data_IF_987803996343
#
_entry.id   IF_987803996343
#
_cell.length_a   1.000
_cell.length_b   1.000
_cell.length_c   1.000
_cell.angle_alpha   90.00
_cell.angle_beta   90.00
_cell.angle_gamma   90.00
#
_symmetry.space_group_name_H-M   'P 1'
#
loop_
_entity.id
_entity.type
_entity.pdbx_description
1 polymer ?
#
# COMPACT_ATOMS: atom_id res chain seq x y z
N UNK A 1 8.06 22.37 -1.94
CA UNK A 1 7.72 21.02 -2.45
C UNK A 1 8.71 19.78 -1.48
N UNK A 2 8.01 19.41 -0.60
CA UNK A 2 8.69 18.29 0.25
C UNK A 2 8.76 17.14 -0.31
N UNK A 3 9.68 16.71 -1.14
CA UNK A 3 10.17 15.26 -1.58
C UNK A 3 10.68 14.37 -0.20
N UNK A 4 9.78 13.48 0.82
CA UNK A 4 10.12 12.36 1.33
C UNK A 4 10.26 11.36 0.03
N UNK A 5 11.39 10.97 0.84
CA UNK A 5 12.12 9.36 -0.09
C UNK A 5 11.86 8.34 1.26
N UNK A 6 10.92 7.52 1.14
CA UNK A 6 11.12 6.28 2.47
C UNK A 6 11.87 5.92 1.45
N UNK A 7 12.94 4.68 1.24
CA UNK A 7 13.51 3.23 0.95
C UNK A 7 12.63 2.35 2.05
N UNK A 8 11.79 1.87 1.30
CA UNK A 8 11.45 0.13 2.61
C UNK A 8 12.12 -0.87 1.27
N UNK A 9 13.39 -1.26 2.25
CA UNK A 9 14.13 -2.35 1.44
C UNK A 9 13.87 -3.26 2.27
N UNK A 10 13.26 -4.29 2.63
CA UNK A 10 13.16 -5.32 3.38
C UNK A 10 12.16 -6.32 3.15
N UNK A 11 11.95 -6.95 2.03
CA UNK A 11 11.24 -8.17 2.59
C UNK A 11 10.28 -8.31 1.26
N UNK A 12 10.27 -7.54 -0.06
CA UNK A 12 9.62 -7.44 -1.38
C UNK A 12 9.88 -8.67 -2.03
N UNK A 13 10.91 -9.44 -1.80
CA UNK A 13 11.20 -10.47 -2.93
C UNK A 13 12.22 -10.35 -4.14
N UNK A 14 11.90 -9.42 -4.88
CA UNK A 14 12.62 -8.92 -5.82
C UNK A 14 12.80 -7.37 -6.62
N UNK A 15 12.02 -6.99 -5.30
CA UNK A 15 12.11 -5.37 -6.44
C UNK A 15 12.94 -4.02 -4.72
N UNK A 16 12.90 -3.08 -4.95
CA UNK A 16 13.01 -1.97 -3.82
C UNK A 16 11.78 -1.25 -4.53
N UNK A 17 11.46 -0.49 -3.47
CA UNK A 17 10.41 0.48 -3.69
C UNK A 17 10.88 2.33 -2.91
N UNK A 18 9.80 2.71 -3.45
CA UNK A 18 10.34 4.05 -3.44
C UNK A 18 8.85 5.26 -3.31
N UNK A 19 8.39 5.58 -1.78
CA UNK A 19 7.10 5.97 -2.52
C UNK A 19 7.68 7.63 -1.39
N UNK A 20 6.77 8.33 -2.41
CA UNK A 20 6.90 10.23 -2.77
C UNK A 20 5.37 10.94 -2.46
N UNK A 21 5.56 12.12 -1.96
CA UNK A 21 4.12 12.86 -1.96
C UNK A 21 4.83 13.96 -2.26
N UNK A 22 3.50 15.21 -2.91
CA UNK A 22 3.72 16.58 -2.50
C UNK A 22 2.36 17.10 -2.53
N UNK A 23 2.33 18.54 -2.32
CA UNK A 23 1.06 19.08 -2.35
C UNK A 23 0.43 19.47 -4.21
N UNK A 24 -0.52 19.23 -4.24
CA UNK A 24 -1.59 19.61 -5.42
C UNK A 24 -2.70 20.18 -5.31
N UNK A 25 -3.12 21.29 -6.18
CA UNK A 25 -4.25 21.67 -6.06
C UNK A 25 -5.43 20.91 -7.17
N UNK A 26 -6.47 20.12 -6.64
CA UNK A 26 -7.29 19.44 -6.56
C UNK A 26 -8.39 19.90 -7.84
N UNK A 27 -8.69 21.05 -7.46
CA UNK A 27 -9.60 21.69 -8.53
C UNK A 27 -9.82 22.71 -9.01
N UNK A 28 -8.51 23.79 -9.06
CA UNK A 28 -7.94 24.71 -9.74
C UNK A 28 -9.10 26.16 -9.42
N UNK A 29 -8.82 25.51 -7.81
CA UNK A 29 -9.73 26.78 -6.75
C UNK A 29 -8.75 27.32 -5.64
N UNK A 30 -7.37 26.82 -5.08
CA UNK A 30 -6.74 26.81 -4.53
C UNK A 30 -7.36 25.68 -3.20
N UNK A 31 -7.60 24.57 -3.76
CA UNK A 31 -8.22 23.30 -2.56
C UNK A 31 -6.67 22.18 -2.70
N UNK A 32 -6.00 22.19 -2.09
CA UNK A 32 -5.01 21.67 -1.44
C UNK A 32 -5.01 19.71 -0.89
N UNK A 33 -4.73 19.55 -1.76
CA UNK A 33 -4.69 17.73 -1.61
C UNK A 33 -3.41 17.29 -1.56
N UNK A 34 -3.12 15.76 -1.18
CA UNK A 34 -1.71 15.47 -0.90
C UNK A 34 -1.75 14.60 -2.17
N UNK A 35 -0.88 14.89 -3.54
CA UNK A 35 -0.36 13.61 -4.23
C UNK A 35 0.65 12.87 -3.79
N UNK A 36 0.49 11.71 -3.64
CA UNK A 36 1.62 10.55 -3.91
C UNK A 36 1.84 9.78 -4.84
N UNK A 37 2.96 8.70 -4.89
CA UNK A 37 3.20 7.27 -6.05
C UNK A 37 4.13 6.80 -5.40
N UNK A 38 4.21 5.23 -5.92
CA UNK A 38 5.01 4.92 -5.60
C UNK A 38 5.96 4.32 -6.36
N UNK A 39 7.38 3.79 -6.49
CA UNK A 39 7.98 3.78 -7.72
C UNK A 39 8.47 2.61 -7.40
N UNK A 40 8.42 1.24 -7.89
CA UNK A 40 8.55 0.05 -7.98
C UNK A 40 10.17 -0.14 -9.12
N UNK A 41 11.46 -0.67 -8.57
CA UNK A 41 12.63 -1.26 -9.08
C UNK A 41 13.14 -3.20 -8.97
N UNK A 42 13.12 -3.49 -9.92
CA UNK A 42 13.73 -4.92 -9.71
C UNK A 42 15.23 -4.72 -9.81
N UNK A 43 15.92 -5.77 -9.30
CA UNK A 43 17.51 -5.38 -9.23
C UNK A 43 17.95 -5.07 -10.12
N UNK A 44 18.79 -3.95 -10.18
CA UNK A 44 19.54 -3.46 -11.24
C UNK A 44 18.88 -3.12 -12.37
N UNK A 45 17.39 -2.82 -12.69
CA UNK A 45 16.91 -2.11 -13.47
C UNK A 45 16.76 -0.90 -13.12
N UNK A 46 15.23 0.14 -14.48
CA UNK A 46 14.79 0.84 -14.10
C UNK A 46 13.97 1.24 -12.97
N UNK A 47 13.59 2.30 -12.29
CA UNK A 47 12.50 2.44 -11.48
C UNK A 47 10.96 2.85 -12.28
N UNK A 48 9.89 2.02 -12.31
CA UNK A 48 8.91 2.19 -12.97
C UNK A 48 7.85 3.01 -11.77
N UNK A 49 7.00 3.47 -12.33
CA UNK A 49 5.98 3.84 -11.54
C UNK A 49 4.83 2.51 -11.10
N UNK A 50 4.58 2.37 -10.05
CA UNK A 50 4.39 0.98 -9.55
C UNK A 50 2.42 1.68 -9.13
N UNK A 51 2.33 2.63 -8.30
CA UNK A 51 0.79 3.71 -8.31
C UNK A 51 0.77 4.93 -7.65
N UNK A 52 0.07 5.78 -8.02
CA UNK A 52 0.17 7.30 -8.00
C UNK A 52 -1.77 7.33 -7.26
N UNK A 53 -1.61 8.03 -6.64
CA UNK A 53 -3.18 8.97 -6.14
C UNK A 53 -2.90 10.04 -5.24
N UNK A 54 -4.32 10.66 -5.53
CA UNK A 54 -4.41 12.28 -4.72
C UNK A 54 -5.49 12.00 -3.81
N UNK A 55 -5.11 12.50 -2.83
CA UNK A 55 -5.51 12.29 -1.29
C UNK A 55 -6.50 13.53 -0.75
N UNK A 56 -7.94 13.68 -1.03
CA UNK A 56 -8.68 14.68 -0.73
C UNK A 56 -10.04 14.07 -0.85
N UNK A 57 -10.42 13.97 0.25
CA UNK A 57 -11.79 13.06 0.23
C UNK A 57 -12.52 14.27 0.69
N UNK A 58 -12.52 15.46 1.01
CA UNK A 58 -13.87 16.38 1.30
C UNK A 58 -13.07 17.50 0.98
N UNK A 59 -13.78 19.08 1.19
CA UNK A 59 -13.12 20.40 0.69
C UNK A 59 -12.35 21.00 2.10
N UNK A 60 -11.41 20.05 2.90
CA UNK A 60 -10.60 20.09 3.55
C UNK A 60 -9.42 20.30 3.15
N UNK A 61 -8.67 21.48 3.29
CA UNK A 61 -7.33 21.56 2.68
C UNK A 61 -6.60 20.59 3.26
N UNK A 62 -5.06 19.86 2.61
CA UNK A 62 -4.35 19.12 2.90
C UNK A 62 -2.79 19.61 2.55
N UNK A 63 -2.02 19.38 2.88
CA UNK A 63 -0.66 20.09 3.09
C UNK A 63 0.13 19.41 3.71
N UNK A 64 1.58 19.46 3.54
CA UNK A 64 2.99 19.26 4.54
C UNK A 64 2.45 18.15 3.95
N UNK A 65 2.50 16.92 3.55
CA UNK A 65 2.73 15.80 3.63
C UNK A 65 3.93 15.07 3.72
N UNK A 66 4.19 13.64 4.70
CA UNK A 66 5.04 13.33 4.56
C UNK A 66 4.93 11.65 4.59
N UNK A 67 5.60 10.57 3.80
CA UNK A 67 4.76 9.37 3.49
C UNK A 67 6.56 8.36 3.88
N UNK A 68 5.56 7.58 3.81
CA UNK A 68 6.35 5.85 4.52
C UNK A 68 5.86 4.67 3.99
N UNK A 69 6.71 3.80 3.84
CA UNK A 69 6.19 2.40 3.82
C UNK A 69 6.62 1.53 4.54
N UNK A 70 6.04 0.45 5.51
CA UNK A 70 6.51 -0.46 6.42
C UNK A 70 6.61 -1.39 5.69
N UNK A 71 7.43 -2.77 6.64
CA UNK A 71 8.28 -3.74 6.50
C UNK A 71 7.10 -4.69 5.60
N UNK A 72 5.92 -4.52 5.37
CA UNK A 72 4.92 -6.02 5.03
C UNK A 72 4.28 -4.80 3.80
N UNK A 73 5.32 -3.52 3.21
CA UNK A 73 4.65 -3.01 1.51
C UNK A 73 3.17 -1.88 2.29
N UNK A 74 2.68 -1.60 3.28
CA UNK A 74 1.57 -0.69 3.57
C UNK A 74 1.85 0.72 3.87
N UNK A 75 1.10 1.93 3.30
CA UNK A 75 1.89 3.11 3.13
C UNK A 75 1.38 3.87 3.66
N UNK A 76 1.55 4.82 4.92
CA UNK A 76 0.99 5.80 5.32
C UNK A 76 1.63 7.52 5.13
N UNK A 77 0.36 7.98 5.14
CA UNK A 77 0.56 9.26 4.83
C UNK A 77 0.19 10.18 5.86
N UNK A 78 1.22 11.06 6.51
CA UNK A 78 0.35 11.77 7.34
C UNK A 78 0.48 13.51 6.61
N UNK A 79 -0.36 14.53 7.74
CA UNK A 79 0.12 15.65 6.59
C UNK A 79 -0.98 16.67 7.94
N UNK A 80 -0.67 18.18 7.40
CA UNK A 80 -1.55 19.24 7.91
C UNK A 80 -2.82 18.96 7.47
N UNK A 81 -3.95 19.39 8.08
CA UNK A 81 -5.20 20.01 7.85
C UNK A 81 -5.83 21.17 8.24
N UNK A 82 -6.46 21.86 7.70
CA UNK A 82 -7.32 23.43 7.99
C UNK A 82 -8.45 23.18 7.07
N UNK A 83 -9.69 24.16 7.46
CA UNK A 83 -10.31 24.61 6.53
C UNK A 83 -10.33 26.74 7.14
N UNK A 84 -11.52 27.01 6.49
CA UNK A 84 -11.59 28.55 6.49
C UNK A 84 -12.84 28.27 7.59
N UNK A 85 -13.49 27.52 7.88
CA UNK A 85 -14.71 27.31 8.87
C UNK A 85 -14.53 26.77 10.27
N UNK A 86 -14.13 25.48 10.14
CA UNK A 86 -14.51 24.64 11.15
C UNK A 86 -13.36 23.79 11.74
N UNK A 87 -12.33 23.67 10.92
CA UNK A 87 -10.68 22.84 11.12
C UNK A 87 -9.51 24.01 11.05
N UNK A 88 -9.28 23.91 12.47
CA UNK A 88 -8.00 24.87 12.68
C UNK A 88 -6.86 23.74 12.48
N UNK A 89 -5.63 24.61 12.19
CA UNK A 89 -4.40 23.84 11.84
C UNK A 89 -4.24 22.96 12.46
N UNK A 90 -4.16 21.09 11.92
CA UNK A 90 -4.40 20.11 13.08
C UNK A 90 -3.14 19.34 11.84
N UNK A 91 -3.16 17.90 12.99
CA UNK A 91 -2.58 17.25 11.75
C UNK A 91 -3.61 15.64 11.73
N UNK A 92 -3.71 15.82 10.80
CA UNK A 92 -3.87 13.85 10.16
C UNK A 92 -3.44 13.19 9.66
N UNK A 93 -3.83 12.06 9.52
CA UNK A 93 -3.07 10.47 8.93
C UNK A 93 -3.99 9.22 7.92
N UNK A 94 -3.66 8.89 7.19
CA UNK A 94 -4.44 8.07 6.51
C UNK A 94 -3.18 6.59 6.15
N UNK A 95 -4.04 5.98 5.21
CA UNK A 95 -2.59 5.02 5.17
C UNK A 95 -3.80 3.82 3.77
N UNK A 96 -2.73 2.85 3.59
CA UNK A 96 -3.42 1.62 2.52
C UNK A 96 -2.54 0.48 2.64
N UNK A 97 -3.36 -0.55 3.00
CA UNK A 97 -2.58 -1.96 3.44
C UNK A 97 -1.68 -2.38 1.62
N UNK A 98 -0.96 -3.11 1.79
CA UNK A 98 -0.42 -3.66 0.34
C UNK A 98 -1.36 -4.28 -0.22
N UNK A 99 -2.27 -5.03 0.15
CA UNK A 99 -3.52 -5.58 -0.15
C UNK A 99 -4.78 -4.95 -0.20
N UNK A 100 -4.66 -3.46 -0.16
CA UNK A 100 -5.82 -2.17 -0.87
C UNK A 100 -5.73 -2.19 -2.07
N UNK A 101 -7.37 -2.00 -2.27
CA UNK A 101 -6.70 -1.49 -4.44
C UNK A 101 -5.43 -0.39 -5.06
N UNK A 102 -5.01 -0.57 -6.09
CA UNK A 102 -3.81 0.53 -6.58
C UNK A 102 -4.55 2.01 -6.36
N UNK A 103 -3.62 3.20 -6.44
CA UNK A 103 -3.69 4.06 -6.22
C UNK A 103 -4.89 4.90 -5.57
N UNK A 104 -4.84 3.93 -4.41
CA UNK A 104 -6.03 4.22 -3.03
C UNK A 104 -5.64 4.25 -1.77
N UNK A 105 -6.42 4.99 -0.67
CA UNK A 105 -6.04 5.11 0.26
C UNK A 105 -7.55 4.65 1.09
N UNK A 106 -7.64 3.81 1.38
CA UNK A 106 -8.90 2.95 2.25
C UNK A 106 -9.09 2.94 3.48
N UNK A 107 -8.09 2.84 4.19
CA UNK A 107 -7.89 2.37 5.94
C UNK A 107 -8.62 3.60 6.38
N UNK A 108 -9.03 4.87 5.98
CA UNK A 108 -9.79 5.99 7.12
C UNK A 108 -8.83 6.78 7.33
N UNK A 109 -9.21 7.92 7.11
CA UNK A 109 -8.71 9.17 7.79
C UNK A 109 -8.70 9.26 9.30
N UNK A 110 -7.51 9.85 10.56
CA UNK A 110 -7.36 9.49 11.87
C UNK A 110 -6.50 10.52 11.94
N UNK A 111 -7.30 11.63 13.23
CA UNK A 111 -6.88 12.88 13.56
C UNK A 111 -5.67 12.56 14.41
N UNK A 112 -4.17 12.78 14.23
CA UNK A 112 -2.96 12.56 15.70
C UNK A 112 -3.81 13.84 16.47
N UNK A 113 -3.78 15.21 15.89
CA UNK A 113 -3.87 16.15 16.68
C UNK A 113 -4.96 17.04 16.49
N UNK A 114 -6.37 17.76 16.94
CA UNK A 114 -6.82 18.78 16.65
C UNK A 114 -6.45 19.55 16.60
N UNK A 115 -6.27 20.72 15.39
CA UNK A 115 -6.25 22.18 16.30
C UNK A 115 -7.54 22.95 17.08
N UNK A 116 -6.81 23.92 17.35
CA UNK A 116 -7.73 24.78 18.80
C UNK A 116 -8.19 26.19 18.46
N UNK A 117 -7.43 26.64 17.45
CA UNK A 117 -6.83 27.89 17.35
C UNK A 117 -6.45 28.34 15.47
N UNK A 118 -7.02 29.65 15.09
CA UNK A 118 -6.44 30.06 13.55
C UNK A 118 -4.80 30.41 13.23
N UNK A 119 -4.20 29.89 12.59
CA UNK A 119 -2.52 30.94 12.79
C UNK A 119 -2.56 31.90 11.67
N UNK A 120 -1.79 33.25 12.03
CA UNK A 120 -2.11 34.23 11.53
C UNK A 120 -1.02 34.54 10.04
N UNK A 121 0.22 33.45 10.48
CA UNK A 121 1.14 32.79 9.62
C UNK A 121 0.93 32.93 8.29
N UNK A 122 1.59 33.57 6.78
CA UNK A 122 1.39 32.95 5.79
C UNK A 122 2.31 31.90 5.30
N UNK A 123 2.73 31.17 6.71
CA UNK A 123 3.99 29.94 6.70
C UNK A 123 3.87 29.27 7.45
N UNK A 124 3.47 28.16 7.56
CA UNK A 124 2.97 27.25 8.21
C UNK A 124 3.04 25.37 7.83
N UNK A 125 3.76 24.74 9.19
CA UNK A 125 3.75 23.62 8.37
C UNK A 125 5.32 22.87 7.86
N UNK A 126 6.56 23.76 8.38
CA UNK A 126 7.60 23.76 7.66
C UNK A 126 8.57 22.89 8.92
N UNK A 127 8.97 21.56 9.33
CA UNK A 127 9.04 20.93 8.12
C UNK A 127 8.11 19.68 9.05
N UNK A 128 7.29 19.03 8.39
CA UNK A 128 6.87 17.93 8.57
C UNK A 128 7.70 16.67 8.00
N UNK A 129 7.59 15.05 9.26
CA UNK A 129 8.74 14.05 8.67
C UNK A 129 8.04 12.54 9.32
N UNK A 130 8.29 11.58 8.50
CA UNK A 130 7.23 9.93 9.12
C UNK A 130 8.42 9.78 8.23
N UNK A 131 8.60 8.06 9.66
CA UNK A 131 9.90 7.33 9.71
C UNK A 131 9.07 6.01 10.26
N UNK A 132 9.60 5.26 9.87
CA UNK A 132 9.19 3.51 10.28
C UNK A 132 10.37 3.60 11.73
N UNK A 133 9.65 2.88 12.25
CA UNK A 133 10.79 2.64 13.82
C UNK A 133 11.33 1.61 12.89
N UNK A 134 12.78 1.44 13.68
CA UNK A 134 13.79 0.40 12.85
C UNK A 134 14.10 -0.95 13.44
N UNK A 135 13.39 -1.09 14.94
CA UNK A 135 13.20 -1.99 15.77
C UNK A 135 12.37 -3.24 15.43
N UNK A 136 10.81 -3.19 14.75
CA UNK A 136 9.98 -3.55 14.43
C UNK A 136 9.30 -3.57 12.97
N UNK A 137 10.14 -2.56 11.87
CA UNK A 137 9.60 -2.08 11.05
C UNK A 137 8.46 -1.67 10.52
N UNK A 138 7.49 -1.75 11.56
CA UNK A 138 6.15 -1.74 11.34
C UNK A 138 5.10 -0.49 11.86
N UNK A 139 5.61 0.50 12.64
CA UNK A 139 5.49 1.07 13.42
C UNK A 139 5.78 2.75 13.01
N UNK A 140 4.87 3.64 12.21
CA UNK A 140 4.94 5.18 11.36
C UNK A 140 5.13 5.97 12.53
N UNK A 141 6.07 6.80 12.85
CA UNK A 141 6.71 8.19 13.60
C UNK A 141 6.35 9.19 12.66
N UNK A 142 5.40 9.90 12.70
CA UNK A 142 4.89 11.23 12.26
C UNK A 142 5.30 12.24 13.24
N UNK A 143 5.60 13.68 12.08
CA UNK A 143 6.16 14.83 13.64
C UNK A 143 5.53 15.68 12.24
N UNK A 144 4.96 17.05 13.20
CA UNK A 144 4.22 18.17 12.26
C UNK A 144 4.04 19.32 13.34
N UNK A 145 3.58 20.08 12.80
CA UNK A 145 2.96 21.57 13.53
C UNK A 145 1.41 21.21 13.56
N UNK A 146 0.94 21.52 14.54
CA UNK A 146 -0.23 22.23 15.11
C UNK A 146 -0.28 23.46 15.90
N UNK A 147 -1.84 24.09 16.10
CA UNK A 147 -2.30 24.86 16.35
C UNK A 147 -3.03 24.54 17.67
N UNK A 148 -2.05 24.40 19.06
CA UNK A 148 -2.81 24.54 20.22
C UNK A 148 -3.33 25.59 20.89
N UNK A 149 -2.77 26.73 20.16
CA UNK A 149 -3.15 28.44 20.61
C UNK A 149 -2.91 29.29 18.98
N UNK A 150 -2.84 30.13 19.03
CA UNK A 150 -2.81 30.91 17.93
C UNK A 150 -1.09 30.98 17.72
N UNK A 151 -0.32 30.93 18.69
CA UNK A 151 1.27 29.89 18.07
C UNK A 151 1.05 28.77 17.87
N UNK A 152 2.07 28.14 17.03
CA UNK A 152 2.53 26.78 16.57
C UNK A 152 3.06 25.87 17.32
N UNK A 153 2.88 24.43 17.60
CA UNK A 153 3.32 23.61 18.65
C UNK A 153 3.43 22.48 17.96
N UNK A 154 4.54 21.54 18.17
CA UNK A 154 5.08 20.34 17.62
C UNK A 154 3.88 19.17 17.98
N UNK A 155 4.06 17.95 17.28
CA UNK A 155 3.49 16.56 17.82
C UNK A 155 4.01 15.66 17.28
N UNK A 156 4.45 14.56 17.71
CA UNK A 156 4.79 13.63 17.55
C UNK A 156 3.60 12.80 18.12
N UNK A 157 3.07 11.95 17.03
CA UNK A 157 2.69 10.57 16.96
C UNK A 157 3.35 8.71 16.31
N UNK A 158 2.72 8.48 16.91
CA UNK A 158 3.50 6.88 16.41
C UNK A 158 1.89 5.81 16.14
N UNK A 159 1.83 5.17 15.40
CA UNK A 159 0.03 4.46 14.83
C UNK A 159 1.09 2.81 13.78
N UNK A 160 0.44 2.12 13.84
CA UNK A 160 0.53 0.88 12.84
C UNK A 160 0.01 0.04 12.35
N UNK A 161 -0.36 -0.43 11.32
CA UNK A 161 -1.71 -1.65 11.06
C UNK A 161 -1.01 -2.42 11.47
N UNK A 162 -2.49 -2.98 12.18
CA UNK A 162 -2.65 -4.44 12.33
C UNK A 162 -1.89 -5.51 11.80
N UNK A 163 -2.19 -5.10 10.35
CA UNK A 163 -1.45 -6.13 9.10
C UNK A 163 0.52 -6.05 9.43
N UNK A 164 0.57 -5.05 9.50
CA UNK A 164 2.40 -5.16 9.75
C UNK A 164 2.73 -6.09 10.68
N UNK A 165 3.72 -7.04 9.76
CA UNK A 165 4.15 -7.93 11.00
C UNK A 165 3.49 -9.47 11.19
N UNK A 166 2.32 -9.28 10.97
CA UNK A 166 1.39 -10.48 10.17
C UNK A 166 2.06 -11.43 9.18
N UNK A 167 2.52 -12.42 9.85
CA UNK A 167 2.99 -13.48 8.53
C UNK A 167 2.24 -13.61 7.77
N UNK A 168 2.51 -13.82 6.06
CA UNK A 168 1.23 -14.22 5.39
C UNK A 168 2.07 -14.64 3.97
N UNK A 169 1.23 -15.01 2.72
CA UNK A 169 1.64 -15.20 1.58
C UNK A 169 1.11 -14.52 0.53
N UNK A 170 2.12 -14.04 -0.19
CA UNK A 170 1.29 -13.91 -1.62
C UNK A 170 1.46 -15.16 -2.78
N UNK A 171 0.53 -15.07 -3.38
CA UNK A 171 0.56 -15.40 -5.04
C UNK A 171 0.13 -14.98 -6.20
N UNK A 172 0.62 -15.25 -7.21
CA UNK A 172 0.67 -15.06 -8.62
C UNK A 172 0.59 -16.33 -9.58
N UNK A 173 0.13 -16.49 -10.42
CA UNK A 173 -0.31 -17.45 -11.58
C UNK A 173 -0.07 -16.94 -13.05
N UNK A 174 1.05 -17.97 -13.80
CA UNK A 174 1.48 -17.51 -14.91
C UNK A 174 1.20 -18.97 -15.87
N UNK A 175 0.79 -18.45 -17.08
CA UNK A 175 -0.15 -17.15 -17.50
C UNK A 175 -1.54 -16.73 -16.64
N UNK A 176 -1.47 -15.70 -17.14
CA UNK A 176 -3.27 -15.13 -16.01
C UNK A 176 -3.91 -15.66 -16.77
N UNK A 177 -3.10 -15.71 -18.45
CA UNK A 177 -4.42 -15.69 -19.32
C UNK A 177 -3.81 -17.11 -20.12
N UNK A 178 -4.49 -18.16 -21.24
CA UNK A 178 -4.43 -19.18 -21.81
C UNK A 178 -4.89 -19.55 -22.26
N UNK A 179 -4.49 -19.40 -23.89
CA UNK A 179 -5.73 -20.31 -25.15
C UNK A 179 -4.96 -20.99 -25.75
N UNK A 180 -6.03 -22.79 -25.59
CA UNK A 180 -5.52 -23.76 -25.84
C UNK A 180 -6.54 -24.41 -26.67
N UNK A 181 -6.42 -25.46 -27.57
CA UNK A 181 -6.87 -26.00 -28.33
C UNK A 181 -7.79 -27.23 -27.05
N UNK A 182 -8.90 -27.73 -27.31
CA UNK A 182 -9.59 -28.83 -26.85
C UNK A 182 -9.13 -30.03 -27.42
N UNK A 183 -8.69 -31.36 -26.94
CA UNK A 183 -8.76 -31.45 -25.78
C UNK A 183 -7.31 -31.69 -24.64
N UNK A 184 -6.55 -30.77 -24.88
CA UNK A 184 -5.25 -30.35 -24.16
C UNK A 184 -5.57 -29.59 -22.89
N UNK A 185 -4.40 -30.50 -22.12
CA UNK A 185 -4.59 -29.50 -20.77
C UNK A 185 -4.20 -28.25 -20.74
N UNK A 186 -4.94 -27.52 -19.57
CA UNK A 186 -3.99 -25.75 -19.58
C UNK A 186 -2.95 -25.64 -18.41
N UNK A 187 -2.10 -25.31 -18.20
CA UNK A 187 -0.79 -25.59 -17.25
C UNK A 187 -0.65 -24.29 -17.24
N UNK A 188 -0.78 -24.21 -15.65
CA UNK A 188 -0.15 -22.37 -14.97
C UNK A 188 0.86 -23.39 -13.97
N UNK A 189 1.77 -22.11 -13.29
CA UNK A 189 2.34 -22.14 -12.60
C UNK A 189 1.92 -21.48 -11.88
N UNK A 190 1.75 -21.67 -10.43
CA UNK A 190 1.61 -20.82 -9.19
C UNK A 190 2.67 -20.94 -8.39
N UNK A 191 3.05 -19.35 -8.23
CA UNK A 191 3.84 -19.10 -7.65
C UNK A 191 3.94 -18.54 -6.13
N UNK A 192 4.02 -18.67 -5.00
CA UNK A 192 3.30 -18.38 -3.63
C UNK A 192 5.00 -18.15 -2.82
N UNK A 193 4.88 -16.61 -2.49
CA UNK A 193 6.03 -16.11 -1.76
C UNK A 193 5.79 -15.60 -0.69
N UNK A 194 6.65 -15.61 0.21
CA UNK A 194 6.54 -14.71 1.71
C UNK A 194 6.13 -13.74 1.38
N UNK A 195 5.02 -13.37 2.65
CA UNK A 195 5.08 -11.60 2.92
C UNK A 195 5.38 -11.78 4.98
N UNK A 196 5.91 -10.71 5.24
CA UNK A 196 5.62 -10.53 6.47
C UNK A 196 6.71 -12.46 7.39
N UNK A 197 8.19 -12.27 6.45
CA UNK A 197 8.69 -13.37 7.09
C UNK A 197 7.74 -14.91 7.04
N UNK A 198 6.66 -15.03 6.39
CA UNK A 198 5.78 -16.32 6.59
C UNK A 198 6.90 -17.74 5.59
N UNK A 199 6.66 -18.50 6.41
CA UNK A 199 7.41 -19.62 6.40
C UNK A 199 6.91 -20.90 5.84
N UNK A 200 5.09 -21.15 6.42
CA UNK A 200 4.51 -21.92 6.30
C UNK A 200 4.16 -23.01 5.17
N UNK A 201 3.53 -24.18 5.33
CA UNK A 201 2.98 -24.35 4.19
C UNK A 201 1.68 -23.92 3.51
N UNK A 202 1.69 -23.25 2.63
CA UNK A 202 0.30 -23.10 1.90
C UNK A 202 -0.45 -23.88 0.97
N UNK A 203 -1.73 -24.54 1.37
CA UNK A 203 -2.61 -25.46 0.66
C UNK A 203 -3.69 -25.02 -0.16
N UNK A 204 -3.43 -25.47 -1.93
CA UNK A 204 -4.57 -24.54 -3.24
C UNK A 204 -5.25 -25.06 -3.07
N UNK A 205 -5.93 -24.65 -3.84
CA UNK A 205 -7.25 -24.92 -4.63
C UNK A 205 -7.78 -24.32 -5.89
N UNK A 206 -8.54 -24.68 -6.61
CA UNK A 206 -9.38 -24.18 -7.55
C UNK A 206 -10.54 -24.04 -7.56
N UNK A 207 -11.23 -22.65 -7.85
CA UNK A 207 -12.42 -22.88 -7.74
C UNK A 207 -13.17 -22.34 -8.75
N UNK A 208 -14.33 -22.60 -9.17
CA UNK A 208 -15.25 -22.40 -10.64
C UNK A 208 -14.30 -22.59 -11.79
N UNK A 209 -13.45 -23.91 -12.03
CA UNK A 209 -12.81 -24.25 -13.04
C UNK A 209 -13.33 -25.33 -13.93
N UNK A 210 -13.01 -25.02 -15.37
CA UNK A 210 -13.87 -25.98 -16.44
C UNK A 210 -13.96 -27.72 -16.01
N UNK A 211 -13.03 -27.62 -15.40
CA UNK A 211 -12.34 -29.55 -15.74
C UNK A 211 -11.94 -29.92 -14.30
N UNK A 212 -10.98 -30.95 -14.53
CA UNK A 212 -10.15 -31.06 -12.89
C UNK A 212 -8.81 -30.34 -12.31
N UNK A 213 -8.92 -30.05 -11.53
CA UNK A 213 -7.75 -29.12 -11.16
C UNK A 213 -6.79 -30.14 -10.27
N UNK A 214 -5.87 -30.15 -10.84
CA UNK A 214 -4.55 -30.66 -10.18
C UNK A 214 -2.97 -30.04 -9.92
N UNK A 215 -2.90 -29.49 -8.64
CA UNK A 215 -1.73 -28.96 -8.27
C UNK A 215 -0.62 -29.70 -7.60
N UNK A 216 0.53 -29.37 -7.87
CA UNK A 216 1.83 -30.53 -8.12
C UNK A 216 3.10 -29.76 -7.87
N UNK A 217 3.64 -29.16 -6.52
CA UNK A 217 3.36 -30.17 -5.46
C UNK A 217 2.16 -29.37 -4.90
N UNK A 218 1.16 -29.96 -3.88
CA UNK A 218 0.17 -29.12 -2.90
C UNK A 218 0.23 -30.06 -1.70
N UNK A 219 0.75 -29.34 -0.50
CA UNK A 219 0.84 -27.78 -0.30
C UNK A 219 1.96 -27.74 -0.88
N UNK A 220 1.96 -26.43 -0.86
CA UNK A 220 3.65 -25.65 -1.51
C UNK A 220 4.34 -25.04 -0.05
N UNK A 221 5.39 -25.52 0.19
CA UNK A 221 5.98 -24.58 1.35
C UNK A 221 7.08 -23.63 0.85
N UNK A 222 6.61 -22.42 1.44
CA UNK A 222 7.23 -21.10 1.02
C UNK A 222 8.47 -20.45 0.89
N UNK A 223 8.74 -19.93 0.60
CA UNK A 223 8.77 -19.45 -1.13
C UNK A 223 8.77 -21.11 -1.97
N UNK A 224 7.97 -21.17 -2.87
CA UNK A 224 7.78 -22.16 -3.59
C UNK A 224 7.16 -21.48 -4.78
N UNK A 225 6.85 -22.87 -5.61
CA UNK A 225 5.62 -22.82 -6.54
C UNK A 225 4.88 -24.34 -6.61
N UNK A 226 3.78 -24.22 -7.50
CA UNK A 226 3.02 -25.66 -7.94
C UNK A 226 2.64 -25.49 -9.47
N UNK A 227 3.00 -26.60 -10.05
CA UNK A 227 2.48 -26.58 -11.65
C UNK A 227 0.77 -26.90 -11.31
N UNK A 228 -0.05 -26.08 -11.73
CA UNK A 228 -1.61 -26.18 -11.72
C UNK A 228 -2.00 -26.93 -13.23
N UNK A 229 -2.50 -28.15 -13.63
CA UNK A 229 -2.92 -28.43 -14.69
C UNK A 229 -4.94 -28.84 -14.52
N UNK A 230 -5.20 -27.71 -15.08
CA UNK A 230 -6.54 -27.98 -15.71
C UNK A 230 -6.96 -28.91 -17.09
N UNK A 231 -7.69 -30.00 -16.53
CA UNK A 231 -8.45 -31.48 -17.49
C UNK A 231 -9.14 -31.29 -17.51
N UNK A 232 -9.73 -31.98 -18.77
CA UNK A 232 -10.61 -32.37 -19.35
C UNK A 232 -11.78 -30.89 -19.43
N UNK A 233 -11.27 -30.16 -19.92
CA UNK A 233 -12.35 -29.07 -20.00
C UNK A 233 -12.86 -29.00 -21.22
N UNK A 234 -13.85 -28.64 -21.58
CA UNK A 234 -14.75 -28.28 -23.08
C UNK A 234 -14.30 -27.40 -23.56
N UNK A 235 -14.35 -27.34 -25.15
CA UNK A 235 -14.59 -25.99 -25.56
C UNK A 235 -15.03 -24.77 -25.33
N UNK A 236 -14.74 -23.70 -24.82
CA UNK A 236 -15.46 -22.57 -24.24
C UNK A 236 -14.75 -21.34 -23.75
N UNK A 237 -14.95 -20.83 -22.99
CA UNK A 237 -13.92 -19.58 -22.37
C UNK A 237 -14.39 -19.83 -21.11
N UNK A 238 -13.42 -19.61 -20.28
CA UNK A 238 -13.46 -20.00 -19.02
C UNK A 238 -13.00 -18.80 -17.88
N UNK A 239 -13.55 -18.62 -16.62
CA UNK A 239 -13.04 -17.65 -16.07
C UNK A 239 -12.78 -18.73 -14.29
N UNK A 240 -12.01 -18.83 -13.56
CA UNK A 240 -11.94 -19.71 -12.39
C UNK A 240 -10.84 -18.79 -11.42
N UNK A 241 -11.10 -18.96 -10.03
CA UNK A 241 -10.04 -18.24 -9.32
C UNK A 241 -8.95 -19.69 -8.65
N UNK A 242 -7.58 -19.27 -8.32
CA UNK A 242 -6.71 -19.62 -7.77
C UNK A 242 -6.68 -19.47 -6.01
N UNK A 243 -6.82 -20.36 -5.47
CA UNK A 243 -7.30 -19.71 -3.61
C UNK A 243 -6.14 -20.62 -3.13
N UNK A 244 -5.27 -20.00 -1.79
CA UNK A 244 -4.17 -20.55 -1.32
C UNK A 244 -5.03 -20.27 0.21
N UNK A 245 -4.60 -20.98 1.08
CA UNK A 245 -4.68 -21.62 2.69
C UNK A 245 -3.67 -21.99 3.41
N UNK A 246 -3.04 -21.16 4.48
CA UNK A 246 -2.10 -21.85 5.36
C UNK A 246 -2.65 -21.77 6.71
#
# INVERSE_FOLDING_TARGET
EQRQVGMGAAGFGDHQALVGNFVTDVNGNDLAGVRWFELNSPPATTWNLHQEGTYSPDSTNRWMGAIAMDASGNIALGYNVSDATNVYPGIRYVGRLVSDPLGTMPQGEYTLVAGTASNGSNRYGDYSDMAIDPIDGCTFWFTGEWNASSQWSTRIGAFRFDACGSTDFAMNVVPNNLAICAPSDATYAVNVAPVGGFTGDVSLAAVGNPGSANFSPNPVTTPGSSALVISGAGAGNYSFDVVGTS
#
